data_IF_352868910806
#
_entry.id   IF_352868910806
#
_cell.length_a   1.000
_cell.length_b   1.000
_cell.length_c   1.000
_cell.angle_alpha   90.00
_cell.angle_beta   90.00
_cell.angle_gamma   90.00
#
_symmetry.space_group_name_H-M   'P 1'
#
loop_
_entity.id
_entity.type
_entity.pdbx_description
1 polymer ?
#
# COMPACT_ATOMS: atom_id res chain seq x y z
N UNK A 1 -4.54 -34.34 -2.86
CA UNK A 1 -4.40 -32.99 -3.79
C UNK A 1 -4.53 -32.12 -4.11
N UNK A 2 -3.77 -31.07 -4.63
CA UNK A 2 -3.91 -29.59 -4.79
C UNK A 2 -4.30 -29.45 -6.39
N UNK A 3 -4.12 -30.35 -6.83
CA UNK A 3 -5.27 -30.23 -8.18
C UNK A 3 -6.35 -28.87 -8.34
N UNK A 4 -6.57 -27.93 -8.99
CA UNK A 4 -7.21 -26.70 -9.52
C UNK A 4 -8.66 -27.39 -10.00
N UNK A 5 -9.66 -27.92 -9.61
CA UNK A 5 -11.01 -27.94 -10.34
C UNK A 5 -11.69 -27.20 -10.69
N UNK A 6 -11.97 -26.18 -10.57
CA UNK A 6 -12.45 -24.91 -10.53
C UNK A 6 -12.17 -23.63 -10.30
N UNK A 7 -12.24 -22.75 -10.86
CA UNK A 7 -11.70 -20.71 -11.32
C UNK A 7 -13.29 -20.28 -11.52
N UNK A 8 -13.57 -19.57 -10.28
CA UNK A 8 -14.92 -18.43 -10.26
C UNK A 8 -15.11 -17.71 -10.07
N UNK A 9 -15.20 -16.47 -10.66
CA UNK A 9 -15.15 -14.97 -9.99
C UNK A 9 -16.71 -14.55 -10.60
N UNK A 10 -16.89 -13.44 -9.48
CA UNK A 10 -17.99 -12.46 -9.41
C UNK A 10 -17.69 -10.96 -9.66
N UNK A 11 -18.51 -10.30 -9.54
CA UNK A 11 -18.64 -8.67 -9.66
C UNK A 11 -18.91 -8.87 -7.60
N UNK A 12 -18.05 -8.02 -7.05
CA UNK A 12 -18.44 -7.56 -5.94
C UNK A 12 -18.15 -5.96 -5.93
N UNK A 13 -18.34 -4.82 -4.56
CA UNK A 13 -18.40 -3.84 -4.54
C UNK A 13 -16.97 -3.98 -3.55
N UNK A 14 -16.19 -2.72 -3.62
CA UNK A 14 -15.39 -2.18 -3.06
C UNK A 14 -15.36 -0.81 -1.55
N UNK A 15 -14.72 -0.38 -0.86
CA UNK A 15 -15.08 0.72 0.04
C UNK A 15 -16.10 1.85 -0.22
N UNK A 16 -15.36 1.98 -1.76
CA UNK A 16 -15.97 3.26 -2.58
C UNK A 16 -17.21 3.15 -2.92
N UNK A 17 -18.60 1.99 -2.75
CA UNK A 17 -19.33 1.40 -3.94
C UNK A 17 -19.16 1.03 -5.09
N UNK A 18 -17.79 0.85 -5.53
CA UNK A 18 -17.56 0.42 -6.93
C UNK A 18 -17.53 -0.63 -7.63
N UNK A 19 -17.85 -1.58 -8.41
CA UNK A 19 -16.66 -2.86 -8.62
C UNK A 19 -15.62 -3.48 -8.84
N UNK A 20 -16.00 -4.49 -7.97
CA UNK A 20 -14.57 -5.09 -7.81
C UNK A 20 -14.40 -6.39 -8.36
N UNK A 21 -13.27 -7.08 -8.68
CA UNK A 21 -13.25 -8.60 -8.39
C UNK A 21 -13.47 -9.54 -7.67
N UNK A 22 -13.86 -10.15 -7.55
CA UNK A 22 -13.86 -11.46 -6.71
C UNK A 22 -13.71 -12.70 -6.82
N UNK A 23 -12.49 -13.78 -6.83
CA UNK A 23 -12.56 -14.96 -7.34
C UNK A 23 -12.20 -15.94 -6.41
N UNK A 24 -12.87 -17.50 -6.45
CA UNK A 24 -12.54 -18.43 -5.87
C UNK A 24 -12.27 -19.79 -6.35
N UNK A 25 -10.81 -20.24 -5.74
CA UNK A 25 -10.37 -21.30 -6.77
C UNK A 25 -10.47 -22.24 -5.37
N UNK A 26 -11.41 -23.86 -6.36
CA UNK A 26 -11.69 -24.78 -5.84
C UNK A 26 -10.89 -26.06 -6.01
N UNK A 27 -10.18 -26.85 -5.41
CA UNK A 27 -9.11 -27.92 -5.20
C UNK A 27 -9.82 -28.68 -5.22
N UNK A 28 -9.72 -30.20 -6.23
CA UNK A 28 -9.83 -31.84 -6.04
C UNK A 28 -10.10 -32.25 -4.22
N UNK A 29 -9.28 -32.03 -3.04
CA UNK A 29 -9.48 -32.57 -1.86
C UNK A 29 -10.62 -31.65 -1.44
N UNK A 30 -11.45 -30.72 -2.38
CA UNK A 30 -12.65 -29.76 -1.46
C UNK A 30 -12.08 -28.34 -0.83
N UNK A 31 -10.50 -28.11 -0.74
CA UNK A 31 -10.52 -26.61 -0.40
C UNK A 31 -10.75 -25.80 -1.07
N UNK A 32 -11.03 -24.33 -0.49
CA UNK A 32 -11.23 -23.78 -1.49
C UNK A 32 -10.24 -22.31 -0.88
N UNK A 33 -9.61 -21.30 -1.94
CA UNK A 33 -9.50 -19.86 -1.96
C UNK A 33 -10.32 -19.03 -2.27
N UNK A 34 -10.51 -18.03 -1.25
CA UNK A 34 -11.23 -16.88 -1.93
C UNK A 34 -10.43 -15.62 -1.82
N UNK A 35 -10.34 -14.84 -2.78
CA UNK A 35 -9.66 -13.24 -2.70
C UNK A 35 -10.54 -12.20 -3.48
N UNK A 36 -10.55 -11.20 -3.13
CA UNK A 36 -11.19 -10.02 -3.94
C UNK A 36 -9.67 -9.05 -3.65
N UNK A 37 -10.13 -7.83 -5.22
CA UNK A 37 -9.05 -7.16 -5.53
C UNK A 37 -9.06 -5.61 -5.09
N UNK A 38 -8.28 -5.27 -4.57
CA UNK A 38 -8.31 -3.52 -4.51
C UNK A 38 -7.91 -2.72 -5.64
N UNK A 39 -8.75 -1.58 -5.56
CA UNK A 39 -8.57 -0.76 -6.74
C UNK A 39 -8.12 0.59 -6.48
N UNK A 40 -7.55 1.29 -7.38
CA UNK A 40 -6.79 2.65 -6.81
C UNK A 40 -8.17 3.86 -7.51
N UNK A 41 -7.78 4.96 -6.76
CA UNK A 41 -8.27 6.92 -7.10
C UNK A 41 -7.13 7.05 -8.07
N UNK A 42 -6.18 7.57 -7.35
CA UNK A 42 -4.95 7.75 -8.37
C UNK A 42 -4.51 6.76 -8.94
N UNK A 43 -4.04 6.94 -10.05
CA UNK A 43 -3.35 5.67 -10.52
C UNK A 43 -1.95 5.59 -11.25
N UNK A 44 -0.85 5.48 -11.17
CA UNK A 44 0.35 6.13 -12.25
C UNK A 44 -0.07 5.26 -13.43
N UNK A 45 0.58 6.36 -13.89
CA UNK A 45 0.42 6.02 -15.45
C UNK A 45 1.06 4.83 -16.44
N UNK A 46 1.86 4.11 -15.45
CA UNK A 46 2.53 2.68 -15.85
C UNK A 46 2.03 1.71 -15.04
N UNK A 47 1.07 1.55 -14.49
CA UNK A 47 0.18 0.99 -13.76
C UNK A 47 -0.24 -0.44 -14.89
N UNK A 48 -0.27 -1.77 -14.50
CA UNK A 48 -1.12 -2.75 -15.23
C UNK A 48 -2.58 -2.65 -15.15
N UNK A 49 -3.18 -2.57 -16.13
CA UNK A 49 -4.33 -2.40 -16.43
C UNK A 49 -5.31 -3.12 -15.59
N UNK A 50 -6.14 -1.95 -14.93
CA UNK A 50 -7.61 -2.31 -14.34
C UNK A 50 -8.89 -2.78 -15.35
N UNK A 51 -9.26 -3.53 -15.48
CA UNK A 51 -10.28 -3.68 -17.01
C UNK A 51 -11.36 -3.56 -16.43
N UNK A 52 -12.00 -2.47 -17.15
CA UNK A 52 -13.30 -2.06 -16.87
C UNK A 52 -14.28 -2.08 -17.87
N UNK A 53 -15.61 -2.30 -17.76
CA UNK A 53 -16.43 -2.30 -18.88
C UNK A 53 -16.49 -1.29 -19.58
N UNK A 54 -17.01 0.13 -19.33
CA UNK A 54 -16.63 1.30 -19.43
C UNK A 54 -18.40 1.65 -19.93
N UNK A 55 -19.40 0.76 -19.83
CA UNK A 55 -20.72 0.98 -20.06
C UNK A 55 -21.15 1.80 -19.31
N UNK A 56 -21.78 3.28 -19.70
CA UNK A 56 -21.96 4.52 -18.77
C UNK A 56 -23.32 4.41 -18.38
N UNK A 57 -23.71 3.02 -18.61
CA UNK A 57 -25.53 2.43 -18.19
C UNK A 57 -25.39 1.46 -16.96
N UNK A 58 -23.88 1.02 -16.65
CA UNK A 58 -24.09 0.27 -15.78
C UNK A 58 -22.79 0.61 -14.95
N UNK A 59 -23.08 0.92 -13.52
CA UNK A 59 -21.81 1.55 -12.59
C UNK A 59 -21.04 2.71 -13.06
N UNK A 60 -21.99 3.88 -13.86
CA UNK A 60 -20.99 4.63 -14.77
C UNK A 60 -19.94 4.50 -15.15
N UNK A 61 -19.69 3.04 -16.14
CA UNK A 61 -18.32 2.55 -16.85
C UNK A 61 -17.47 1.84 -15.86
N UNK A 62 -17.54 1.88 -14.94
CA UNK A 62 -16.78 1.18 -14.12
C UNK A 62 -17.40 -0.67 -13.17
N UNK A 63 -18.31 -0.80 -14.68
CA UNK A 63 -18.17 -2.48 -13.96
C UNK A 63 -16.99 -3.29 -14.59
N UNK A 64 -16.95 -4.43 -13.55
CA UNK A 64 -15.84 -5.36 -14.38
C UNK A 64 -16.53 -6.72 -15.16
N UNK A 65 -17.15 -6.77 -15.52
CA UNK A 65 -17.87 -8.46 -16.12
C UNK A 65 -17.49 -8.43 -17.08
N UNK A 66 -16.42 -7.67 -18.00
CA UNK A 66 -15.32 -8.21 -19.05
C UNK A 66 -14.17 -8.96 -17.72
N UNK A 67 -14.01 -8.88 -17.23
CA UNK A 67 -13.03 -9.08 -16.12
C UNK A 67 -13.72 -10.83 -15.42
N UNK A 68 -14.77 -10.27 -15.10
CA UNK A 68 -15.02 -12.20 -14.05
C UNK A 68 -15.38 -12.70 -15.68
N UNK A 69 -16.06 -12.21 -16.67
CA UNK A 69 -16.12 -13.39 -17.92
C UNK A 69 -14.26 -13.71 -18.47
N UNK A 70 -13.48 -13.10 -18.20
CA UNK A 70 -12.36 -13.87 -18.80
C UNK A 70 -11.77 -14.65 -17.03
N UNK A 71 -11.91 -14.33 -16.37
CA UNK A 71 -11.59 -15.51 -14.98
C UNK A 71 -12.54 -16.96 -15.66
N UNK A 72 -14.23 -16.74 -15.67
CA UNK A 72 -14.49 -17.91 -15.20
C UNK A 72 -14.79 -18.73 -17.11
N UNK A 73 -14.05 -18.20 -17.68
CA UNK A 73 -13.55 -18.67 -19.31
C UNK A 73 -12.33 -19.33 -19.08
N UNK A 74 -11.95 -18.39 -20.22
CA UNK A 74 -10.07 -18.52 -20.85
C UNK A 74 -9.15 -19.02 -19.21
N UNK A 75 -9.13 -18.13 -18.30
CA UNK A 75 -8.34 -18.35 -17.01
C UNK A 75 -8.57 -19.54 -16.31
N UNK A 76 -10.00 -19.99 -16.23
CA UNK A 76 -10.43 -21.39 -15.78
C UNK A 76 -9.58 -22.16 -16.21
N UNK A 77 -9.75 -22.19 -17.66
CA UNK A 77 -10.05 -23.48 -18.40
C UNK A 77 -8.06 -23.41 -18.53
N UNK A 78 -7.58 -22.48 -18.50
CA UNK A 78 -5.86 -22.51 -18.14
C UNK A 78 -5.16 -23.00 -17.25
N UNK A 79 -5.93 -23.05 -16.18
CA UNK A 79 -5.46 -22.69 -14.98
C UNK A 79 -6.11 -24.48 -14.53
N UNK A 80 -7.37 -24.84 -14.60
CA UNK A 80 -8.01 -26.28 -14.49
C UNK A 80 -7.42 -27.49 -14.69
N UNK A 81 -6.83 -28.77 -13.69
CA UNK A 81 -6.02 -29.30 -13.71
C UNK A 81 -4.36 -29.14 -13.16
N UNK A 82 -4.05 -28.11 -13.38
CA UNK A 82 -2.76 -27.67 -12.89
C UNK A 82 -2.66 -27.50 -11.24
N UNK A 83 -1.50 -28.06 -10.37
CA UNK A 83 -1.02 -27.79 -9.22
C UNK A 83 -1.02 -26.24 -8.46
N UNK A 84 -1.95 -26.19 -7.53
CA UNK A 84 -1.73 -24.82 -6.68
C UNK A 84 -1.03 -24.70 -5.95
N UNK A 85 -0.30 -25.48 -5.82
CA UNK A 85 1.35 -25.32 -4.97
C UNK A 85 2.23 -24.62 -5.73
N UNK A 86 2.41 -24.99 -7.24
CA UNK A 86 3.41 -24.20 -8.32
C UNK A 86 2.62 -22.61 -8.64
N UNK A 87 3.07 -22.13 -7.59
CA UNK A 87 2.34 -20.01 -7.77
C UNK A 87 2.81 -19.59 -8.79
N UNK A 88 4.33 -20.00 -8.70
CA UNK A 88 5.11 -19.31 -9.78
C UNK A 88 4.97 -19.38 -11.47
N UNK A 89 4.34 -20.80 -11.54
CA UNK A 89 4.24 -21.20 -12.98
C UNK A 89 2.83 -21.03 -13.44
N UNK A 90 1.95 -20.98 -12.47
CA UNK A 90 0.47 -20.45 -12.64
C UNK A 90 0.42 -18.85 -12.87
N UNK A 91 0.97 -18.05 -12.18
CA UNK A 91 1.30 -16.53 -12.66
C UNK A 91 1.83 -16.43 -13.91
N UNK A 92 2.83 -17.45 -14.23
CA UNK A 92 3.81 -17.27 -15.88
C UNK A 92 2.95 -17.65 -16.64
N UNK A 93 1.91 -18.50 -16.18
CA UNK A 93 0.71 -19.20 -17.31
C UNK A 93 0.04 -18.34 -17.94
N UNK A 94 -0.92 -17.32 -16.13
CA UNK A 94 -1.65 -16.14 -16.92
C UNK A 94 -1.30 -15.45 -17.73
N UNK A 95 0.16 -14.81 -17.20
CA UNK A 95 1.55 -13.41 -17.75
C UNK A 95 0.87 -14.17 -19.47
N UNK A 96 1.38 -14.67 -19.52
CA UNK A 96 1.47 -15.58 -21.26
C UNK A 96 0.32 -15.61 -21.98
N UNK A 97 -0.92 -16.29 -21.28
CA UNK A 97 -2.28 -15.69 -21.62
C UNK A 97 -2.60 -14.84 -22.09
N UNK A 98 -1.93 -13.48 -21.07
CA UNK A 98 -2.58 -12.72 -21.05
C UNK A 98 -1.82 -11.63 -22.68
N UNK A 99 -0.25 -12.02 -22.44
CA UNK A 99 0.55 -11.47 -23.66
C UNK A 99 0.63 -10.21 -24.13
N UNK A 100 0.32 -9.30 -23.34
CA UNK A 100 0.38 -7.73 -23.49
C UNK A 100 1.04 -7.32 -22.23
N UNK A 101 2.36 -6.28 -22.37
CA UNK A 101 3.36 -5.83 -21.40
C UNK A 101 2.33 -5.35 -20.01
N UNK A 102 0.66 -4.75 -20.23
CA UNK A 102 0.56 -4.31 -18.81
C UNK A 102 -0.77 -4.87 -18.68
N UNK A 103 -1.36 -6.09 -18.84
CA UNK A 103 -2.23 -7.19 -18.63
C UNK A 103 -3.53 -6.25 -19.18
N UNK A 104 -3.20 -5.74 -20.04
CA UNK A 104 -4.38 -5.43 -21.14
C UNK A 104 -5.44 -5.69 -21.41
N UNK A 105 -5.25 -6.94 -21.76
CA UNK A 105 -5.98 -8.11 -22.60
C UNK A 105 -7.07 -8.80 -21.55
N UNK A 106 -6.97 -9.52 -20.64
CA UNK A 106 -7.01 -10.17 -18.80
C UNK A 106 -7.88 -9.45 -17.94
N UNK A 107 -6.70 -8.51 -17.79
CA UNK A 107 -6.85 -7.43 -17.07
C UNK A 107 -6.43 -7.81 -15.44
N UNK A 108 -5.72 -6.59 -15.12
CA UNK A 108 -4.46 -7.11 -13.49
C UNK A 108 -5.46 -7.04 -12.66
N UNK A 109 -6.87 -6.93 -12.85
CA UNK A 109 -7.70 -7.33 -11.51
C UNK A 109 -8.18 -8.57 -11.58
N UNK A 110 -8.43 -9.04 -12.95
CA UNK A 110 -9.14 -10.90 -13.05
C UNK A 110 -7.60 -11.46 -12.65
N UNK A 111 -6.58 -11.70 -13.11
CA UNK A 111 -5.33 -12.09 -12.94
C UNK A 111 -4.93 -12.19 -11.18
N UNK A 112 -4.76 -11.35 -10.88
CA UNK A 112 -4.70 -11.07 -9.69
C UNK A 112 -5.67 -11.77 -8.16
N UNK A 113 -7.28 -11.43 -8.64
CA UNK A 113 -7.82 -11.92 -8.05
C UNK A 113 -7.75 -13.60 -8.20
N UNK A 114 -7.30 -14.23 -9.10
CA UNK A 114 -6.82 -15.86 -9.21
C UNK A 114 -5.85 -15.58 -8.60
N UNK A 115 -4.50 -15.09 -8.46
CA UNK A 115 -3.22 -15.83 -8.07
C UNK A 115 -3.42 -15.84 -6.63
N UNK A 116 -4.14 -14.36 -5.78
CA UNK A 116 -4.20 -14.78 -4.49
C UNK A 116 -5.10 -15.73 -3.87
N UNK A 117 -6.18 -15.89 -4.93
CA UNK A 117 -7.55 -17.15 -4.38
C UNK A 117 -6.54 -18.38 -4.42
N UNK A 118 -5.52 -18.51 -5.54
CA UNK A 118 -4.40 -19.95 -5.90
C UNK A 118 -3.77 -19.99 -4.59
N UNK A 119 -3.48 -19.05 -4.29
CA UNK A 119 -2.13 -19.22 -2.84
C UNK A 119 -2.96 -19.00 -1.85
N UNK A 120 -4.31 -19.14 -1.40
CA UNK A 120 -4.99 -19.11 -0.69
C UNK A 120 -5.39 -20.42 -0.33
N UNK A 121 -5.65 -21.27 -1.86
CA UNK A 121 -6.46 -22.58 -1.85
C UNK A 121 -5.25 -23.46 -0.69
N UNK A 122 -3.78 -23.49 -1.89
CA UNK A 122 -2.48 -24.08 -1.17
C UNK A 122 -1.97 -24.01 -0.19
N UNK A 123 -2.01 -22.63 0.69
CA UNK A 123 -1.95 -22.40 2.21
C UNK A 123 -2.92 -23.50 3.09
N UNK A 124 -3.99 -23.22 2.40
CA UNK A 124 -5.17 -24.42 3.85
C UNK A 124 -4.61 -25.54 2.80
N UNK A 125 -4.79 -26.35 1.70
CA UNK A 125 -4.39 -27.42 1.36
C UNK A 125 -3.07 -28.33 2.15
N UNK A 126 -1.83 -26.96 2.25
CA UNK A 126 -0.87 -26.92 3.12
C UNK A 126 -0.77 -27.28 4.75
N UNK A 127 -2.23 -27.18 4.95
CA UNK A 127 -2.23 -26.71 6.88
C UNK A 127 -1.54 -25.86 7.56
N UNK A 128 -1.54 -25.06 6.84
CA UNK A 128 -0.80 -23.60 6.88
C UNK A 128 -1.22 -22.41 6.64
N UNK A 129 -0.96 -21.35 7.83
CA UNK A 129 -1.51 -19.85 7.43
C UNK A 129 -0.57 -19.29 6.50
N UNK A 130 -1.66 -18.24 5.52
CA UNK A 130 -0.57 -17.61 4.60
C UNK A 130 0.03 -17.02 4.90
N UNK A 131 0.33 -16.24 5.73
CA UNK A 131 1.71 -15.37 5.99
C UNK A 131 3.14 -16.66 6.08
N UNK A 132 2.73 -18.09 6.98
CA UNK A 132 3.80 -18.52 6.65
C UNK A 132 4.13 -19.28 5.06
N UNK A 133 2.90 -19.65 4.67
CA UNK A 133 3.01 -20.42 3.36
C UNK A 133 4.02 -19.69 2.41
N UNK A 134 3.97 -18.29 2.39
CA UNK A 134 4.96 -17.08 1.67
C UNK A 134 5.84 -16.69 2.57
N UNK A 135 6.00 -17.05 4.04
CA UNK A 135 7.52 -16.83 4.19
C UNK A 135 8.26 -18.22 4.93
N UNK A 136 7.71 -19.46 4.31
CA UNK A 136 8.51 -20.28 4.89
C UNK A 136 8.75 -20.56 6.33
N UNK A 137 9.86 -21.10 6.60
CA UNK A 137 10.54 -21.71 8.08
C UNK A 137 11.10 -20.79 9.39
N UNK A 138 11.37 -19.51 8.14
CA UNK A 138 12.02 -18.57 8.94
C UNK A 138 11.62 -17.52 10.17
N UNK A 139 12.29 -16.76 10.86
CA UNK A 139 12.04 -15.93 11.77
C UNK A 139 10.82 -14.91 10.66
N UNK A 140 10.09 -14.16 11.68
CA UNK A 140 9.34 -13.67 11.10
C UNK A 140 9.31 -12.04 11.44
N UNK A 141 8.83 -11.29 11.17
CA UNK A 141 8.87 -9.32 11.35
C UNK A 141 7.19 -8.85 11.25
N UNK A 142 6.92 -8.26 12.44
CA UNK A 142 5.31 -7.71 12.30
C UNK A 142 6.09 -6.00 12.01
N UNK A 143 5.57 -5.84 10.57
CA UNK A 143 5.31 -4.65 10.24
C UNK A 143 5.26 -3.57 11.23
N UNK A 144 6.17 -2.47 10.74
CA UNK A 144 5.89 -1.19 11.57
C UNK A 144 4.44 -0.21 10.69
N UNK A 145 3.76 0.08 11.08
CA UNK A 145 2.17 0.20 10.49
C UNK A 145 2.75 1.90 9.86
N UNK A 146 1.99 2.23 9.09
CA UNK A 146 2.28 3.73 8.19
C UNK A 146 0.55 4.26 8.41
N UNK A 147 0.38 4.88 9.55
CA UNK A 147 -1.11 5.27 9.27
C UNK A 147 -1.49 6.49 9.32
N UNK A 148 -2.39 6.64 8.23
CA UNK A 148 -3.28 7.60 7.59
C UNK A 148 -3.86 8.53 8.80
N UNK A 149 -3.65 9.80 9.07
CA UNK A 149 -4.60 9.94 10.24
C UNK A 149 -5.23 11.37 9.88
N UNK A 150 -4.54 12.26 8.94
CA UNK A 150 -4.66 13.00 8.07
C UNK A 150 -4.86 13.32 6.74
N UNK A 151 -6.29 13.55 6.32
CA UNK A 151 -5.97 12.96 4.64
C UNK A 151 -6.18 14.69 3.65
N UNK A 152 -5.22 15.01 2.59
CA UNK A 152 -5.47 16.12 1.93
C UNK A 152 -5.31 15.61 0.37
N UNK A 153 -4.86 16.03 -0.39
CA UNK A 153 -4.87 16.14 -2.29
C UNK A 153 -6.25 15.73 -2.54
N UNK A 154 -6.11 14.22 -3.58
CA UNK A 154 -7.07 13.59 -4.00
C UNK A 154 -7.76 12.83 -3.20
N UNK A 155 -7.37 12.60 -1.83
CA UNK A 155 -7.93 11.61 -0.32
C UNK A 155 -8.99 12.99 0.29
N UNK A 156 -9.06 13.90 0.10
CA UNK A 156 -10.30 15.25 0.67
C UNK A 156 -10.19 16.23 0.07
N UNK A 157 -11.35 16.67 -0.02
CA UNK A 157 -11.91 18.27 -0.55
C UNK A 157 -11.94 18.71 0.14
N UNK A 158 -10.49 19.79 0.90
CA UNK A 158 -10.00 20.45 1.58
C UNK A 158 -8.77 21.15 1.02
N UNK A 159 -7.83 22.37 1.69
CA UNK A 159 -7.33 22.99 1.55
C UNK A 159 -5.73 22.20 1.72
N UNK A 160 -5.72 21.18 2.04
CA UNK A 160 -4.05 20.49 2.14
C UNK A 160 -3.64 19.81 0.66
N UNK A 161 -2.25 19.80 0.51
CA UNK A 161 -2.09 19.91 -1.10
C UNK A 161 -1.29 18.67 -0.80
N UNK A 162 -0.50 18.19 0.06
CA UNK A 162 -0.12 16.90 0.55
C UNK A 162 -1.30 15.37 0.90
N UNK A 163 -1.51 14.33 0.43
CA UNK A 163 -2.51 13.68 0.43
C UNK A 163 -2.58 13.29 1.58
N UNK A 164 -1.08 12.57 2.06
CA UNK A 164 -1.31 11.89 3.61
C UNK A 164 -0.46 12.47 4.95
N UNK A 165 -1.22 12.82 5.85
CA UNK A 165 0.14 12.78 6.85
C UNK A 165 -0.12 11.42 7.54
N UNK A 166 0.55 11.13 7.93
CA UNK A 166 0.80 9.59 8.67
C UNK A 166 1.62 9.33 10.32
N UNK A 167 1.29 8.98 10.99
CA UNK A 167 2.19 8.43 11.92
C UNK A 167 2.55 6.92 12.15
N UNK A 168 3.75 6.86 12.91
CA UNK A 168 4.39 5.15 12.38
C UNK A 168 4.96 5.34 14.40
N UNK A 169 4.50 4.62 14.94
CA UNK A 169 4.79 4.12 16.22
C UNK A 169 5.86 3.15 16.39
N UNK A 170 7.07 3.72 16.11
CA UNK A 170 8.98 3.13 16.00
C UNK A 170 8.55 2.41 17.48
N UNK A 171 8.17 3.56 18.22
CA UNK A 171 8.51 2.82 20.05
C UNK A 171 7.94 2.23 20.65
N UNK A 172 7.24 1.16 19.86
CA UNK A 172 6.06 0.17 20.82
C UNK A 172 7.04 -0.88 20.70
N UNK A 173 6.64 -1.86 21.68
CA UNK A 173 7.39 -3.03 21.94
C UNK A 173 6.72 -4.33 21.47
N UNK A 174 5.71 -3.99 20.81
CA UNK A 174 5.06 -4.91 19.95
C UNK A 174 4.17 -4.73 18.82
N UNK A 175 3.80 -5.46 17.58
CA UNK A 175 2.65 -4.75 16.83
C UNK A 175 0.87 -4.65 17.58
N UNK A 176 0.89 -4.94 18.25
CA UNK A 176 -0.14 -5.02 19.27
C UNK A 176 -0.60 -3.35 20.31
N UNK A 177 0.86 -3.34 20.84
CA UNK A 177 1.03 -1.51 21.08
C UNK A 177 1.41 -0.90 20.21
N UNK A 178 1.76 -1.15 19.28
CA UNK A 178 1.34 0.26 18.07
C UNK A 178 0.28 0.56 17.43
N UNK A 179 -0.48 -0.64 17.29
CA UNK A 179 -2.03 -0.19 16.80
C UNK A 179 -2.55 0.33 17.93
N UNK A 180 -2.32 0.04 19.53
CA UNK A 180 -3.20 0.94 20.82
C UNK A 180 -2.57 2.03 20.47
N UNK A 181 -1.39 2.60 20.45
CA UNK A 181 -0.79 3.67 20.89
C UNK A 181 -1.21 4.57 19.09
N UNK A 182 -1.35 3.79 18.08
CA UNK A 182 -2.13 4.55 16.85
C UNK A 182 -3.35 4.86 17.31
N UNK A 183 -4.13 3.87 17.14
CA UNK A 183 -5.70 4.17 18.36
C UNK A 183 -5.77 5.52 18.95
N UNK A 184 -4.92 5.36 19.82
CA UNK A 184 -5.24 6.37 21.25
C UNK A 184 -4.52 7.93 20.53
N UNK A 185 -3.96 8.19 19.69
CA UNK A 185 -3.80 8.91 19.40
C UNK A 185 -4.62 9.70 17.75
N UNK A 186 -5.37 8.79 17.32
CA UNK A 186 -6.34 9.15 16.52
C UNK A 186 -8.00 9.39 17.23
N UNK A 187 -7.63 9.02 18.33
CA UNK A 187 -9.07 9.49 19.33
C UNK A 187 -8.51 10.81 19.69
N UNK A 188 -7.12 10.81 20.62
CA UNK A 188 -7.22 12.32 20.75
C UNK A 188 -6.87 13.21 19.57
N UNK A 189 -6.72 13.24 18.28
CA UNK A 189 -7.06 13.60 17.19
C UNK A 189 -8.03 14.64 16.72
N UNK A 190 -8.90 13.24 16.64
CA UNK A 190 -10.77 13.79 17.27
C UNK A 190 -11.33 15.24 17.74
N UNK A 191 -10.49 14.48 19.19
CA UNK A 191 -10.91 15.39 20.22
C UNK A 191 -10.19 16.84 19.60
N UNK A 192 -8.80 16.87 18.93
CA UNK A 192 -8.17 18.24 18.82
C UNK A 192 -8.72 18.60 17.56
N UNK A 193 -9.39 18.37 16.78
CA UNK A 193 -10.28 18.49 15.78
C UNK A 193 -11.54 19.24 15.68
N UNK A 194 -12.35 18.31 16.65
CA UNK A 194 -13.31 19.27 17.01
C UNK A 194 -13.39 20.23 17.83
N UNK A 195 -12.15 20.72 19.09
CA UNK A 195 -12.17 21.65 19.71
C UNK A 195 -11.91 22.59 18.54
N UNK A 196 -11.06 22.60 18.17
CA UNK A 196 -10.34 23.63 17.12
C UNK A 196 -11.77 23.78 16.21
N UNK A 197 -12.82 23.21 15.38
CA UNK A 197 -14.26 23.36 15.52
C UNK A 197 -14.10 23.10 13.74
N UNK A 198 -12.75 21.92 13.74
CA UNK A 198 -12.84 21.35 12.05
C UNK A 198 -13.89 20.07 11.97
N UNK A 199 -14.16 19.64 10.60
CA UNK A 199 -14.76 18.62 10.58
C UNK A 199 -14.35 17.53 11.02
N UNK A 200 -14.77 16.29 11.32
CA UNK A 200 -14.29 15.05 11.90
C UNK A 200 -14.57 13.75 11.00
N UNK A 201 -15.30 14.07 9.55
CA UNK A 201 -15.42 13.46 9.29
C UNK A 201 -14.34 12.82 8.19
N UNK A 202 -14.40 11.37 8.13
CA UNK A 202 -13.13 11.22 7.33
C UNK A 202 -13.37 10.87 6.10
N UNK A 203 -11.83 10.56 5.28
CA UNK A 203 -11.93 10.45 4.26
C UNK A 203 -11.92 9.06 3.22
N UNK A 204 -11.53 8.33 2.46
CA UNK A 204 -11.55 6.92 1.99
C UNK A 204 -10.95 5.99 2.46
N UNK A 205 -9.71 6.63 3.16
CA UNK A 205 -8.67 5.59 4.10
C UNK A 205 -9.06 5.68 5.17
N UNK A 206 -9.49 6.61 6.10
CA UNK A 206 -10.12 6.72 7.26
C UNK A 206 -9.48 7.70 7.96
N UNK A 207 -9.14 8.71 7.93
CA UNK A 207 -8.02 9.79 8.71
C UNK A 207 -9.03 11.20 8.31
N UNK A 208 -8.90 11.89 9.11
CA UNK A 208 -9.53 12.92 9.33
C UNK A 208 -9.17 13.94 8.36
N UNK A 209 -10.33 14.47 7.47
CA UNK A 209 -10.05 15.63 6.31
C UNK A 209 -10.33 16.90 6.90
N UNK A 210 -9.73 17.56 7.96
CA UNK A 210 -10.07 19.02 8.15
C UNK A 210 -9.32 20.08 6.94
N UNK A 211 -10.07 21.16 6.98
CA UNK A 211 -9.94 22.55 6.37
C UNK A 211 -8.96 23.26 6.53
N UNK A 212 -7.11 22.64 7.06
CA UNK A 212 -6.24 23.44 7.62
C UNK A 212 -5.57 24.42 7.03
N UNK A 213 -4.73 25.37 7.51
CA UNK A 213 -3.90 26.18 6.81
C UNK A 213 -3.06 25.98 6.04
N UNK A 214 -2.38 24.37 6.37
CA UNK A 214 -1.40 23.97 5.24
C UNK A 214 -1.00 23.16 5.92
N UNK A 215 0.36 22.25 5.26
CA UNK A 215 0.96 21.10 5.95
C UNK A 215 1.53 21.01 7.53
N UNK A 216 2.24 22.64 7.91
CA UNK A 216 2.63 22.86 9.08
C UNK A 216 1.63 22.78 9.55
N UNK A 217 0.33 23.05 10.00
CA UNK A 217 -0.71 22.94 10.81
C UNK A 217 -0.98 21.60 10.75
N UNK A 218 -1.13 20.63 9.90
CA UNK A 218 -1.75 19.43 9.68
C UNK A 218 -0.68 18.45 10.50
N UNK A 219 0.94 18.82 10.18
CA UNK A 219 2.12 18.19 11.55
C UNK A 219 1.83 18.53 12.47
N UNK A 220 1.72 19.84 13.15
CA UNK A 220 1.55 20.41 14.39
C UNK A 220 -0.09 19.69 15.10
N UNK A 221 -0.91 19.68 14.57
CA UNK A 221 -2.11 19.07 15.27
C UNK A 221 -1.70 17.52 15.62
N UNK A 222 -1.23 16.78 15.06
CA UNK A 222 -0.99 15.55 14.90
C UNK A 222 0.21 15.51 15.94
N UNK A 223 0.84 16.32 16.16
CA UNK A 223 2.23 16.29 17.35
C UNK A 223 1.58 16.30 18.67
N UNK A 224 0.69 17.57 18.48
CA UNK A 224 -0.09 17.80 19.89
C UNK A 224 -1.13 16.88 20.63
N UNK A 225 -1.73 15.85 19.16
CA UNK A 225 -2.55 14.84 19.39
C UNK A 225 -1.55 13.47 20.13
N UNK A 226 -0.68 13.33 19.58
CA UNK A 226 0.51 12.39 20.32
C UNK A 226 1.10 12.68 21.73
N UNK A 227 1.31 13.82 21.93
CA UNK A 227 1.77 14.25 23.35
C UNK A 227 0.56 13.81 23.91
N UNK A 228 -0.54 14.48 23.89
CA UNK A 228 -1.88 14.30 24.89
C UNK A 228 -2.36 13.06 24.99
N UNK A 229 -2.24 12.07 23.85
CA UNK A 229 -2.11 10.49 24.27
C UNK A 229 -0.85 9.89 24.89
N UNK A 230 -0.10 10.72 25.29
CA UNK A 230 0.88 10.38 26.11
C UNK A 230 2.14 9.64 25.70
N UNK A 231 2.51 9.48 24.55
CA UNK A 231 3.83 9.14 23.60
C UNK A 231 4.47 10.81 23.19
N UNK A 232 5.75 10.59 23.22
CA UNK A 232 6.57 11.05 22.89
C UNK A 232 6.85 11.29 21.10
N UNK A 233 6.56 12.57 20.51
CA UNK A 233 6.80 12.32 18.91
C UNK A 233 8.01 12.86 18.78
N UNK A 234 8.98 11.95 17.88
CA UNK A 234 10.11 11.89 17.41
C UNK A 234 10.80 10.79 18.37
N UNK A 235 10.47 10.42 19.54
CA UNK A 235 10.73 9.01 20.00
C UNK A 235 10.46 7.81 19.69
N UNK A 236 8.92 7.74 20.56
CA UNK A 236 7.91 6.92 20.48
C UNK A 236 7.09 6.51 18.93
N UNK A 237 6.81 8.31 18.40
CA UNK A 237 6.43 8.04 17.17
C UNK A 237 6.53 8.82 16.16
N UNK A 238 7.06 8.57 14.99
CA UNK A 238 7.43 9.39 14.00
C UNK A 238 6.44 9.66 12.77
N UNK A 239 6.95 10.45 11.80
CA UNK A 239 5.95 10.88 10.81
C UNK A 239 6.82 10.19 9.79
N UNK A 240 5.17 10.35 8.73
CA UNK A 240 5.51 9.65 7.49
C UNK A 240 4.58 10.87 6.64
N UNK A 241 5.11 10.97 5.17
CA UNK A 241 4.14 12.05 4.29
C UNK A 241 3.76 10.76 3.01
N UNK A 242 2.70 10.79 2.47
CA UNK A 242 2.53 10.84 1.09
C UNK A 242 2.40 12.57 0.08
N UNK A 243 3.01 12.56 -0.53
CA UNK A 243 2.76 13.80 -1.06
C UNK A 243 1.85 13.81 -2.44
N UNK A 244 1.89 12.61 -3.09
CA UNK A 244 1.17 12.35 -4.52
C UNK A 244 1.41 13.53 -5.31
N UNK A 245 2.66 13.78 -5.30
CA UNK A 245 3.39 15.12 -6.10
C UNK A 245 2.92 15.50 -7.40
N UNK A 246 2.93 14.25 -8.16
CA UNK A 246 2.45 14.34 -9.57
C UNK A 246 0.80 14.52 -10.25
N UNK A 247 -0.43 14.77 -8.99
CA UNK A 247 -1.25 15.14 -8.79
C UNK A 247 -1.22 17.03 -8.58
N UNK A 248 -0.38 17.58 -8.29
CA UNK A 248 0.04 19.14 -8.24
C UNK A 248 1.01 19.71 -9.00
N UNK A 249 2.00 18.33 -10.14
CA UNK A 249 2.97 18.90 -11.23
C UNK A 249 1.98 19.36 -12.22
N UNK A 250 2.92 20.67 -12.73
CA UNK A 250 1.99 21.26 -14.22
C UNK A 250 3.33 22.58 -14.94
N UNK A 251 3.37 22.14 -15.80
CA UNK A 251 4.27 22.89 -16.38
C UNK A 251 5.69 22.69 -16.00
N UNK A 252 6.15 21.70 -15.50
CA UNK A 252 7.35 21.71 -14.41
C UNK A 252 7.91 22.24 -13.18
N UNK A 253 6.88 22.44 -12.76
CA UNK A 253 6.62 23.39 -11.46
C UNK A 253 5.29 22.54 -10.72
N UNK A 254 5.60 22.35 -9.33
CA UNK A 254 4.75 21.56 -8.16
C UNK A 254 3.88 23.34 -7.33
N UNK A 255 2.84 23.04 -7.88
CA UNK A 255 2.07 24.48 -7.72
C UNK A 255 1.17 23.59 -6.33
N UNK A 256 1.31 23.93 -5.62
CA UNK A 256 0.42 23.74 -3.41
C UNK A 256 -0.03 24.48 -3.51
N UNK A 257 -1.60 24.53 -4.23
CA UNK A 257 -2.60 26.01 -3.83
C UNK A 257 -2.95 26.18 -2.75
N UNK A 258 -2.76 25.27 -2.29
CA UNK A 258 -3.33 25.48 -0.59
C UNK A 258 -2.45 26.60 0.49
N UNK A 259 -0.95 26.40 0.12
CA UNK A 259 -0.11 27.46 0.36
C UNK A 259 0.17 28.30 -0.62
N UNK A 260 -0.48 28.16 -1.16
CA UNK A 260 -0.15 29.38 -2.21
C UNK A 260 1.67 29.49 -2.99
N UNK A 261 1.82 28.44 -3.26
CA UNK A 261 3.46 28.08 -3.63
C UNK A 261 3.41 27.20 -5.05
N UNK A 262 4.36 27.68 -5.54
CA UNK A 262 4.77 27.55 -6.83
C UNK A 262 6.20 27.39 -7.28
N UNK A 263 6.41 26.10 -7.02
CA UNK A 263 7.77 25.46 -6.60
C UNK A 263 8.51 24.42 -8.06
N UNK A 264 10.31 25.13 -8.23
CA UNK A 264 10.64 23.75 -8.77
C UNK A 264 11.13 22.92 -8.37
N UNK A 265 11.88 21.70 -8.55
CA UNK A 265 12.09 20.14 -8.31
C UNK A 265 13.02 20.62 -6.87
N UNK A 266 14.04 21.69 -7.28
CA UNK A 266 14.78 21.83 -6.55
C UNK A 266 14.19 23.08 -5.03
N UNK A 267 13.44 23.52 -5.80
CA UNK A 267 12.40 24.31 -4.48
C UNK A 267 11.65 23.69 -3.65
N UNK A 268 10.61 22.49 -4.22
CA UNK A 268 10.23 21.77 -3.84
C UNK A 268 10.65 20.84 -2.96
N UNK A 269 12.20 20.24 -3.47
CA UNK A 269 13.12 19.41 -2.42
C UNK A 269 13.58 20.40 -1.02
N UNK A 270 13.64 21.65 -1.53
CA UNK A 270 13.97 22.16 -0.09
C UNK A 270 12.58 22.67 0.93
N UNK A 271 11.33 22.37 0.00
CA UNK A 271 10.64 22.33 1.03
C UNK A 271 10.59 21.30 1.47
N UNK A 272 10.82 20.58 1.23
CA UNK A 272 10.57 18.66 1.85
C UNK A 272 11.55 18.41 2.97
N UNK A 273 12.91 19.40 2.71
CA UNK A 273 13.88 19.69 3.37
C UNK A 273 13.52 20.07 4.81
N UNK A 274 13.32 21.24 4.59
CA UNK A 274 12.64 22.13 5.66
C UNK A 274 11.65 21.72 6.89
N UNK A 275 10.30 21.13 5.78
CA UNK A 275 9.64 20.09 6.81
C UNK A 275 10.37 19.00 7.47
N UNK A 276 10.79 18.09 7.32
CA UNK A 276 12.11 16.97 7.81
C UNK A 276 12.81 17.74 8.62
N UNK A 277 13.77 18.83 8.43
CA UNK A 277 13.88 19.34 9.77
C UNK A 277 13.12 20.24 10.69
N UNK A 278 12.11 20.42 10.33
CA UNK A 278 10.97 20.62 11.80
C UNK A 278 10.48 19.87 12.65
N UNK A 279 10.04 18.94 11.56
CA UNK A 279 9.35 17.60 12.32
C UNK A 279 10.06 15.78 12.64
N UNK A 280 9.90 15.61 12.88
CA UNK A 280 10.30 13.63 13.15
C UNK A 280 9.77 13.36 12.19
N UNK A 281 10.11 13.32 10.58
CA UNK A 281 9.66 12.59 9.60
C UNK A 281 10.17 11.84 9.32
N UNK A 282 10.05 10.70 9.00
CA UNK A 282 11.33 9.64 9.04
C UNK A 282 10.69 9.19 6.72
N UNK A 283 9.56 9.63 6.61
CA UNK A 283 9.78 8.81 5.07
C UNK A 283 8.69 9.48 4.71
N UNK A 284 9.27 10.11 3.26
CA UNK A 284 8.52 10.19 2.27
C UNK A 284 8.06 9.92 0.85
N UNK A 285 7.40 9.22 0.81
CA UNK A 285 6.31 8.66 -0.63
C UNK A 285 6.10 9.87 -1.71
N UNK A 286 6.11 9.74 -3.21
CA UNK A 286 6.16 10.56 -4.09
C UNK A 286 6.34 12.00 -4.05
N UNK A 287 7.36 12.43 -3.16
CA UNK A 287 7.89 13.60 -3.02
C UNK A 287 8.72 14.37 -4.86
N UNK A 288 8.17 13.66 -5.37
CA UNK A 288 8.34 14.24 -7.50
C UNK A 288 7.53 13.37 -7.63
N UNK A 289 6.76 14.04 -9.17
CA UNK A 289 6.21 13.45 -9.77
C UNK A 289 6.93 12.32 -10.73
N UNK A 290 5.76 11.07 -11.12
CA UNK A 290 6.29 10.59 -11.71
C UNK A 290 7.18 10.25 -12.95
N UNK A 291 6.99 11.52 -13.38
CA UNK A 291 7.92 11.43 -14.81
C UNK A 291 8.90 12.81 -14.80
N UNK A 292 9.24 13.42 -13.22
CA UNK A 292 10.62 14.26 -12.70
C UNK A 292 11.71 13.12 -11.96
N UNK A 293 12.47 12.61 -12.84
CA UNK A 293 13.45 11.70 -12.47
C UNK A 293 14.85 12.54 -12.04
N UNK A 294 15.03 13.66 -12.71
CA UNK A 294 16.00 14.30 -12.33
C UNK A 294 15.75 15.21 -10.72
N UNK A 295 13.66 15.71 -10.62
CA UNK A 295 13.66 16.04 -8.95
C UNK A 295 14.38 14.95 -8.59
N UNK A 296 14.18 13.92 -8.68
CA UNK A 296 14.02 12.31 -7.68
C UNK A 296 14.99 12.04 -7.37
N UNK A 297 15.79 12.15 -8.26
CA UNK A 297 17.60 12.38 -7.91
C UNK A 297 18.07 13.49 -6.77
N UNK A 298 17.59 14.77 -7.21
CA UNK A 298 17.90 16.07 -6.39
C UNK A 298 17.18 15.30 -4.95
N UNK A 299 16.20 15.15 -4.82
CA UNK A 299 15.62 14.77 -3.54
C UNK A 299 16.43 13.86 -2.86
N UNK A 300 16.66 12.55 -3.43
CA UNK A 300 17.68 11.31 -3.10
C UNK A 300 18.68 11.73 -2.46
N UNK A 301 19.38 12.46 -3.23
CA UNK A 301 20.72 13.17 -3.01
C UNK A 301 20.76 14.15 -1.95
N UNK A 302 19.29 14.99 -1.69
CA UNK A 302 19.49 15.81 -0.85
C UNK A 302 18.92 15.45 0.93
N UNK A 303 18.16 13.79 0.62
CA UNK A 303 17.23 13.90 2.20
C UNK A 303 17.30 11.94 2.43
N UNK A 304 17.75 11.37 1.03
CA UNK A 304 18.05 9.63 1.10
C UNK A 304 19.06 9.07 2.21
N UNK A 305 19.85 9.78 2.98
CA UNK A 305 20.74 9.76 3.72
C UNK A 305 19.53 9.76 5.50
N UNK A 306 18.93 10.29 5.70
CA UNK A 306 18.38 10.84 7.00
C UNK A 306 16.97 10.39 6.89
N UNK A 307 16.25 10.01 5.19
CA UNK A 307 14.39 10.16 5.25
C UNK A 307 14.37 9.13 4.51
N UNK A 308 13.56 7.87 4.57
CA UNK A 308 12.82 6.77 3.75
C UNK A 308 12.28 8.12 2.23
N UNK A 309 12.60 7.51 1.19
CA UNK A 309 12.39 7.84 0.22
C UNK A 309 11.61 7.11 -1.05
N UNK A 310 10.04 7.08 -0.76
CA UNK A 310 9.86 5.76 -1.11
C UNK A 310 8.63 6.60 -2.86
N UNK A 311 9.18 5.58 -3.68
CA UNK A 311 8.36 5.42 -5.05
C UNK A 311 7.40 4.67 -5.15
N UNK A 312 6.23 5.24 -5.27
CA UNK A 312 4.26 4.55 -6.04
C UNK A 312 4.67 4.79 -7.05
N UNK A 313 3.88 5.67 -7.50
CA UNK A 313 3.99 5.79 -9.23
C UNK A 313 4.99 6.16 -9.63
N UNK A 314 6.19 6.45 -9.62
CA UNK A 314 7.98 6.31 -9.95
C UNK A 314 7.78 5.01 -10.17
N UNK A 315 7.57 3.85 -9.23
CA UNK A 315 7.93 2.48 -9.63
C UNK A 315 6.81 1.72 -10.10
N UNK A 316 5.03 1.94 -10.03
CA UNK A 316 4.40 0.96 -9.77
C UNK A 316 4.59 -0.21 -9.63
N UNK A 317 5.19 -0.69 -8.32
CA UNK A 317 5.46 -2.14 -8.05
C UNK A 317 6.29 -2.85 -9.38
N UNK A 318 6.79 -2.17 -10.25
CA UNK A 318 7.31 -3.05 -11.54
C UNK A 318 8.81 -3.35 -11.61
N UNK A 319 9.60 -4.57 -11.72
CA UNK A 319 10.85 -4.63 -11.33
C UNK A 319 11.69 -4.17 -12.49
N UNK A 320 11.10 -3.93 -13.57
CA UNK A 320 12.30 -3.40 -14.74
C UNK A 320 12.49 -1.99 -14.20
N UNK A 321 11.37 -1.11 -14.01
CA UNK A 321 11.75 0.44 -13.50
C UNK A 321 12.30 0.93 -12.31
N UNK A 322 11.88 -0.29 -11.30
CA UNK A 322 12.85 -0.32 -10.15
C UNK A 322 14.09 -0.49 -10.25
N UNK A 323 14.51 -1.65 -11.07
CA UNK A 323 15.84 -1.76 -11.91
C UNK A 323 16.76 -0.58 -12.16
N UNK A 324 15.59 0.14 -13.17
CA UNK A 324 15.79 1.44 -13.72
C UNK A 324 16.71 2.48 -12.60
N UNK A 325 15.68 2.97 -11.14
CA UNK A 325 15.28 3.67 -10.22
C UNK A 325 17.05 3.15 -9.31
N UNK A 326 17.15 2.00 -9.00
CA UNK A 326 18.29 1.55 -8.29
C UNK A 326 19.63 2.03 -9.48
N UNK A 327 19.27 1.19 -10.54
CA UNK A 327 21.11 1.76 -11.23
C UNK A 327 21.01 3.72 -11.13
N UNK A 328 20.11 4.12 -11.11
CA UNK A 328 20.13 5.63 -10.96
C UNK A 328 20.01 6.32 -9.90
N UNK A 329 20.01 5.79 -8.85
CA UNK A 329 20.18 6.17 -7.19
C UNK A 329 18.98 6.61 -7.18
N UNK A 330 17.94 6.53 -7.37
CA UNK A 330 17.06 7.11 -7.07
C UNK A 330 15.92 6.41 -6.26
N UNK A 331 15.28 7.19 -5.08
CA UNK A 331 14.53 7.07 -4.03
C UNK A 331 15.81 6.01 -3.13
N UNK A 332 15.14 5.40 -2.24
CA UNK A 332 15.67 4.12 -1.62
C UNK A 332 14.97 3.29 -0.80
N UNK A 333 13.68 3.43 -1.03
CA UNK A 333 12.25 2.72 -0.98
C UNK A 333 11.19 2.23 -1.85
N UNK A 334 10.71 1.03 -1.98
CA UNK A 334 9.37 1.20 -2.68
C UNK A 334 8.04 0.79 -2.18
N UNK A 335 7.23 1.22 -2.57
CA UNK A 335 5.52 1.11 -2.34
C UNK A 335 5.38 0.07 -2.81
N UNK A 336 4.68 -1.45 -2.28
CA UNK A 336 4.17 -2.36 -2.89
C UNK A 336 2.90 -2.32 -3.15
N UNK A 337 1.93 -2.15 -4.39
CA UNK A 337 0.25 -2.60 -4.43
C UNK A 337 0.04 -3.50 -5.27
N UNK A 338 -0.10 -4.97 -4.93
CA UNK A 338 -0.30 -5.95 -5.36
C UNK A 338 -1.00 -5.77 -6.85
N UNK A 339 -1.85 -4.89 -6.84
CA UNK A 339 -2.90 -4.59 -8.52
C UNK A 339 -1.85 -3.73 -9.26
N UNK A 340 -1.07 -3.10 -9.18
CA UNK A 340 0.07 -2.39 -10.23
C UNK A 340 0.80 -3.58 -10.84
N UNK A 341 0.89 -4.33 -10.55
CA UNK A 341 1.37 -5.31 -11.06
C UNK A 341 0.60 -6.57 -11.55
N UNK A 342 -0.68 -6.79 -11.00
CA UNK A 342 -1.59 -8.30 -11.10
C UNK A 342 -1.07 -9.36 -10.67
N UNK A 343 -0.04 -10.21 -10.33
CA UNK A 343 0.73 -11.28 -9.57
C UNK A 343 0.94 -11.02 -8.20
N UNK A 344 0.78 -12.29 -7.59
CA UNK A 344 1.97 -12.57 -6.50
C UNK A 344 3.19 -13.06 -6.59
N UNK A 345 3.50 -13.66 -7.98
CA UNK A 345 4.89 -13.56 -8.24
C UNK A 345 6.33 -12.45 -8.60
N UNK A 346 5.29 -11.71 -9.00
CA UNK A 346 5.76 -10.24 -9.49
C UNK A 346 5.50 -9.55 -8.94
N UNK A 347 4.72 -9.33 -7.67
CA UNK A 347 4.89 -8.63 -6.56
C UNK A 347 5.71 -9.06 -5.47
N UNK A 348 6.21 -9.92 -5.11
CA UNK A 348 7.33 -10.79 -4.55
C UNK A 348 8.72 -10.41 -5.31
N UNK A 349 8.99 -10.76 -5.93
CA UNK A 349 9.94 -10.29 -7.15
C UNK A 349 10.88 -9.06 -7.24
N UNK A 350 9.14 -7.84 -6.99
CA UNK A 350 10.04 -6.33 -6.52
C UNK A 350 10.32 -6.18 -4.87
N UNK A 351 9.65 -7.07 -4.05
CA UNK A 351 10.15 -6.92 -3.05
C UNK A 351 11.84 -7.49 -2.63
N UNK A 352 11.89 -8.92 -3.47
CA UNK A 352 12.84 -9.23 -3.41
C UNK A 352 13.74 -8.26 -4.03
N UNK A 353 13.54 -7.53 -4.93
CA UNK A 353 14.57 -6.82 -5.65
C UNK A 353 15.20 -5.83 -4.77
N UNK A 354 14.01 -5.07 -4.19
CA UNK A 354 14.52 -3.89 -3.19
C UNK A 354 15.13 -4.48 -2.13
N UNK A 355 15.33 -5.35 -1.51
CA UNK A 355 15.92 -5.79 -0.49
C UNK A 355 17.27 -6.49 -0.65
N UNK A 356 17.67 -6.61 -2.14
CA UNK A 356 19.01 -6.66 -2.81
C UNK A 356 19.20 -5.87 -2.59
N UNK A 357 19.24 -4.82 -3.09
CA UNK A 357 19.69 -2.92 -3.24
C UNK A 357 19.89 -2.19 -2.01
N UNK A 358 19.35 -2.87 -1.32
CA UNK A 358 19.16 -2.07 0.46
C UNK A 358 18.43 -1.12 0.49
N UNK A 359 17.18 -1.38 -0.82
CA UNK A 359 16.03 -0.18 -0.61
C UNK A 359 14.85 -1.09 0.08
N UNK A 360 14.25 -0.20 1.37
CA UNK A 360 13.03 -0.98 1.82
C UNK A 360 11.41 -1.64 0.92
N UNK A 361 11.06 -2.25 1.33
CA UNK A 361 9.57 -2.30 0.85
C UNK A 361 8.44 -2.05 1.47
N UNK A 362 7.47 -1.20 1.62
CA UNK A 362 6.36 -1.19 2.16
C UNK A 362 4.76 -1.66 1.17
N UNK A 363 4.20 -2.45 2.16
CA UNK A 363 3.30 -3.21 1.91
C UNK A 363 1.91 -2.41 1.65
N UNK A 364 1.18 -1.97 0.64
CA UNK A 364 0.41 -0.81 1.08
C UNK A 364 -1.02 -1.59 0.37
N UNK A 365 -1.87 -0.44 1.09
CA UNK A 365 -3.61 -1.03 0.09
C UNK A 365 -3.73 -0.25 -0.99
N UNK A 366 -4.83 -0.08 -1.34
CA UNK A 366 -5.08 1.28 -2.50
C UNK A 366 -6.57 2.08 -1.56
N UNK A 367 -6.83 2.94 -2.05
CA UNK A 367 -7.90 4.02 -1.75
C UNK A 367 -8.84 3.33 -1.46
N UNK A 368 -10.06 2.27 -2.79
CA UNK A 368 -10.96 1.52 -2.80
C UNK A 368 -10.23 0.27 -2.49
N UNK A 369 -10.71 -0.43 -1.08
CA UNK A 369 -10.54 -1.72 -0.42
C UNK A 369 -11.42 -2.66 -0.37
N UNK A 370 -11.35 -4.27 -0.10
CA UNK A 370 -12.47 -4.84 0.56
C UNK A 370 -12.16 -5.29 1.65
N UNK A 371 -12.73 -6.12 2.22
CA UNK A 371 -12.22 -7.31 3.37
C UNK A 371 -11.16 -8.04 3.34
N UNK A 372 -10.78 -8.15 2.39
CA UNK A 372 -9.42 -8.97 2.17
C UNK A 372 -8.28 -8.58 2.69
N UNK A 373 -7.64 -9.43 3.53
CA UNK A 373 -6.04 -8.75 4.20
C UNK A 373 -5.32 -9.81 4.00
N UNK A 374 -4.95 -9.86 2.32
CA UNK A 374 -4.06 -10.81 2.31
C UNK A 374 -2.44 -9.71 2.44
N UNK A 375 -2.39 -8.64 1.70
CA UNK A 375 -1.32 -7.83 2.34
C UNK A 375 -1.07 -7.76 4.06
N UNK A 376 -1.97 -7.97 4.61
CA UNK A 376 -0.91 -8.50 5.80
C UNK A 376 -0.33 -9.71 5.80
N UNK A 377 -0.95 -10.57 5.87
CA UNK A 377 -0.31 -11.60 5.24
C UNK A 377 1.60 -11.73 4.22
N UNK A 378 1.31 -10.91 3.59
CA UNK A 378 2.23 -10.80 2.42
C UNK A 378 3.18 -9.83 3.21
N UNK A 379 2.77 -8.75 4.21
CA UNK A 379 3.74 -7.95 4.86
C UNK A 379 4.61 -8.63 5.72
N UNK A 380 4.03 -9.99 6.46
CA UNK A 380 4.72 -10.77 7.43
C UNK A 380 5.41 -11.75 7.17
N UNK A 381 4.97 -12.66 6.13
CA UNK A 381 5.34 -13.43 5.44
C UNK A 381 7.06 -12.92 4.63
N UNK A 382 6.84 -12.19 3.64
CA UNK A 382 8.32 -11.69 3.35
C UNK A 382 9.33 -10.82 4.16
N UNK A 383 8.73 -10.55 5.18
CA UNK A 383 9.85 -10.00 5.86
C UNK A 383 9.99 -8.48 5.72
N UNK A 384 8.44 -7.39 4.98
CA UNK A 384 8.75 -6.41 4.64
C UNK A 384 9.11 -5.46 5.46
N UNK A 385 8.78 -5.78 6.82
CA UNK A 385 8.52 -4.46 7.87
C UNK A 385 7.95 -3.60 7.69
N UNK A 386 7.34 -3.06 7.28
CA UNK A 386 6.29 -2.01 7.03
C UNK A 386 5.18 -2.40 6.34
N UNK A 387 4.33 -1.69 6.56
CA UNK A 387 2.73 -1.91 5.84
C UNK A 387 1.93 -0.15 6.21
N UNK A 388 1.47 -0.02 4.94
CA UNK A 388 0.83 1.10 5.03
C UNK A 388 -0.73 0.95 4.06
N UNK A 389 -1.52 1.04 5.79
CA UNK A 389 -3.18 0.32 5.04
C UNK A 389 -4.19 1.18 5.95
N UNK A 390 -3.96 2.65 5.68
CA UNK A 390 -4.91 3.64 5.98
C UNK A 390 -5.21 3.89 7.73
N UNK A 391 -5.80 4.51 8.09
CA UNK A 391 -6.47 5.01 9.72
C UNK A 391 -7.04 3.41 10.47
N UNK A 392 -7.30 4.26 11.62
CA UNK A 392 -7.33 3.28 12.83
C UNK A 392 -9.49 3.58 12.94
N UNK A 393 -9.92 3.79 11.42
CA UNK A 393 -11.40 3.72 10.79
C UNK A 393 -11.27 3.31 9.85
N UNK A 394 -12.69 2.47 9.41
CA UNK A 394 -13.35 2.27 8.53
C UNK A 394 -12.94 0.50 8.54
N UNK A 395 -13.74 -0.49 7.85
CA UNK A 395 -13.71 -2.02 7.89
C UNK A 395 -12.25 -2.19 7.11
N UNK A 396 -12.73 -2.06 6.32
CA UNK A 396 -12.15 -2.31 5.17
C UNK A 396 -9.85 -2.14 5.14
N UNK A 397 -9.96 -1.20 6.35
CA UNK A 397 -8.52 -0.66 7.16
C UNK A 397 -8.20 -1.63 7.82
N UNK A 398 -9.32 -1.78 8.94
CA UNK A 398 -8.70 -2.38 10.29
C UNK A 398 -9.27 -4.02 10.23
N UNK A 399 -9.59 -4.66 9.22
CA UNK A 399 -9.46 -6.11 8.17
C UNK A 399 -8.13 -6.65 8.53
N UNK A 400 -7.09 -5.56 8.17
CA UNK A 400 -5.91 -6.00 7.83
C UNK A 400 -4.79 -5.87 8.89
N UNK A 401 -5.17 -4.41 9.66
CA UNK A 401 -4.92 -4.35 11.28
C UNK A 401 -5.35 -5.45 12.17
N UNK A 402 -6.64 -6.37 12.01
CA UNK A 402 -7.07 -7.18 12.91
C UNK A 402 -6.65 -8.76 12.70
N UNK A 403 -6.13 -8.66 11.19
CA UNK A 403 -5.50 -10.04 10.57
C UNK A 403 -4.01 -9.91 11.43
N UNK A 404 -3.27 -8.66 11.05
CA UNK A 404 -1.70 -8.69 11.79
C UNK A 404 -1.61 -8.94 13.33
N UNK A 405 -2.72 -8.33 14.36
CA UNK A 405 -2.81 -8.96 15.57
C UNK A 405 -3.08 -10.71 15.71
N UNK A 406 -3.83 -11.22 14.80
CA UNK A 406 -4.18 -12.49 14.55
C UNK A 406 -2.75 -13.20 14.52
N UNK A 407 -1.72 -12.69 13.64
CA UNK A 407 -0.50 -12.96 13.48
C UNK A 407 0.45 -13.12 14.42
N UNK A 408 0.48 -11.86 14.85
CA UNK A 408 1.92 -11.87 16.43
C UNK A 408 0.90 -12.61 17.29
N UNK A 409 -0.21 -12.82 17.55
CA UNK A 409 -0.76 -13.90 18.45
C UNK A 409 -0.33 -15.21 17.70
N UNK A 410 -0.20 -15.57 16.39
CA UNK A 410 0.08 -16.86 16.54
C UNK A 410 1.51 -17.11 16.28
N UNK A 411 2.18 -16.31 15.86
CA UNK A 411 3.87 -15.97 16.31
C UNK A 411 4.25 -16.10 17.71
N UNK A 412 3.08 -15.72 18.76
CA UNK A 412 3.88 -15.93 20.31
C UNK A 412 4.87 -15.13 20.73
N UNK A 413 5.81 -15.41 21.24
CA UNK A 413 7.22 -15.39 21.58
C UNK A 413 7.85 -14.86 20.43
N UNK A 414 7.91 -15.64 19.36
CA UNK A 414 8.95 -15.29 18.02
C UNK A 414 8.37 -14.39 17.11
N UNK A 415 7.35 -13.59 17.98
CA UNK A 415 6.95 -12.34 17.21
C UNK A 415 7.86 -10.95 17.47
N UNK A 416 8.89 -10.58 16.55
CA UNK A 416 9.60 -9.55 16.47
C UNK A 416 8.55 -8.36 15.16
N UNK A 417 8.35 -6.92 16.63
CA UNK A 417 8.66 -6.17 15.98
C UNK A 417 9.57 -4.81 16.02
N UNK A 418 10.37 -4.52 14.63
CA UNK A 418 11.41 -4.49 14.16
C UNK A 418 11.54 -2.53 14.88
N UNK A 419 10.71 -1.54 14.90
CA UNK A 419 11.12 -0.08 15.29
C UNK A 419 11.52 0.71 14.18
N UNK A 420 12.37 1.37 14.60
CA UNK A 420 12.92 2.05 13.99
C UNK A 420 14.53 0.70 13.41
N UNK A 421 14.64 -0.02 13.35
CA UNK A 421 15.34 -0.82 12.74
C UNK A 421 14.64 -1.41 11.38
N UNK A 422 13.09 -1.17 11.54
CA UNK A 422 12.34 -1.41 9.90
C UNK A 422 13.20 -0.05 8.58
N UNK A 423 13.85 0.91 9.18
CA UNK A 423 14.64 1.26 8.01
C UNK A 423 15.69 1.15 8.02
N UNK A 424 16.11 0.01 7.97
CA UNK A 424 17.74 -0.27 7.09
C UNK A 424 17.95 0.01 6.32
N UNK A 425 17.20 1.01 4.98
CA UNK A 425 17.89 1.46 4.13
C UNK A 425 18.45 2.99 4.67
N UNK A 426 18.30 3.60 5.69
CA UNK A 426 19.01 5.15 6.34
C UNK A 426 20.30 4.46 7.31
N UNK A 427 21.12 5.69 7.16
CA UNK A 427 22.23 5.14 7.91
C UNK A 427 21.82 5.26 9.42
N UNK A 428 21.85 4.53 10.11
CA UNK A 428 21.76 4.84 11.53
C UNK A 428 22.91 5.74 11.95
N UNK A 429 22.20 6.45 12.81
CA UNK A 429 22.53 7.83 13.52
C UNK A 429 23.48 6.84 14.83
#
# INVERSE_FOLDING_TARGET
>A
MSAIVDVIAREVLDSRGNPTVEADVLLESGVMGRAAVPSGASTGSREAIELRDGDAARYLGKGVLQAVENVNTEISEALVGLDAEEQAFLDRTLIELDGTENKSRLGANAMLAVSMAVAKAAAEEAGLPLYRYFGGSGGMSMPVPMMNVINGGAHANNSLDIQECMIMPVGAKSFREALRCGAEIFHHLKKLTDKKGYPTTVGDEGGFAPNVSGTDEALNMILEATANAGYEPGRDVVLALDCAASEFFKDGKYELHGEGLSLSSEGFTDYLATLADKFPIISIEDGMAEGDWAGWKILTERLGKKVQIVGDDLFVTNTRILKEGIEKGIANSILIKINQIGTLTETFAAVEMAKRASYTAVISHRSGETEDSTIADIAVGLNAMQIKTGSLSRSDRISKYNQLLRIEEDLGDTAFYPGLSAFYNLRTR
#
